data_IF_725995565549
#
_entry.id   IF_725995565549
#
_cell.length_a   1.000
_cell.length_b   1.000
_cell.length_c   1.000
_cell.angle_alpha   90.00
_cell.angle_beta   90.00
_cell.angle_gamma   90.00
#
_symmetry.space_group_name_H-M   'P 1'
#
loop_
_entity.id
_entity.type
_entity.pdbx_description
1 polymer ?
#
# COMPACT_ATOMS: atom_id res chain seq x y z
N UNK A 1 -35.14 4.53 3.98
CA UNK A 1 -33.69 5.81 3.51
C UNK A 1 -33.20 6.08 5.15
N UNK A 2 -34.24 6.96 6.23
CA UNK A 2 -33.46 6.68 7.39
C UNK A 2 -32.93 5.83 8.06
N UNK A 3 -32.96 4.66 7.92
CA UNK A 3 -32.00 3.26 8.59
C UNK A 3 -31.00 3.04 7.59
N UNK A 4 -30.87 3.10 6.44
CA UNK A 4 -29.87 3.28 5.15
C UNK A 4 -28.53 4.48 5.76
N UNK A 5 -29.01 5.55 6.42
CA UNK A 5 -27.96 6.64 6.52
C UNK A 5 -27.22 6.28 7.79
N UNK A 6 -27.91 6.10 8.70
CA UNK A 6 -27.46 5.42 10.29
C UNK A 6 -26.64 4.66 10.25
N UNK A 7 -26.97 3.28 9.41
CA UNK A 7 -26.24 2.40 9.30
C UNK A 7 -24.82 2.90 8.48
N UNK A 8 -25.01 3.76 7.15
CA UNK A 8 -23.59 3.91 6.85
C UNK A 8 -22.78 5.03 7.91
N UNK A 9 -23.78 5.73 8.62
CA UNK A 9 -22.79 6.35 9.60
C UNK A 9 -22.36 5.65 10.60
N UNK A 10 -23.06 4.54 11.29
CA UNK A 10 -22.15 3.84 11.98
C UNK A 10 -20.97 3.12 11.48
N UNK A 11 -20.94 2.42 10.19
CA UNK A 11 -20.26 1.40 9.54
C UNK A 11 -19.01 3.31 9.02
N UNK A 12 -19.18 4.10 8.30
CA UNK A 12 -17.97 4.61 8.73
C UNK A 12 -17.48 5.44 9.46
N UNK A 13 -17.95 5.08 11.04
CA UNK A 13 -17.15 5.81 12.56
C UNK A 13 -16.50 4.23 12.04
N UNK A 14 -17.05 3.12 12.22
CA UNK A 14 -16.51 1.66 12.40
C UNK A 14 -14.93 1.94 11.61
N UNK A 15 -14.87 2.36 10.26
CA UNK A 15 -14.10 2.04 9.20
C UNK A 15 -13.44 3.64 9.68
N UNK A 16 -13.40 4.10 10.24
CA UNK A 16 -12.14 5.18 10.68
C UNK A 16 -11.47 4.80 11.85
N UNK A 17 -12.40 4.33 13.06
CA UNK A 17 -11.65 3.56 13.93
C UNK A 17 -10.80 2.55 13.62
N UNK A 18 -11.38 1.48 12.57
CA UNK A 18 -9.99 0.30 12.33
C UNK A 18 -9.18 1.12 11.57
N UNK A 19 -9.33 1.89 10.48
CA UNK A 19 -7.98 3.30 10.16
C UNK A 19 -6.93 3.53 11.04
N UNK A 20 -7.82 4.57 12.16
CA UNK A 20 -7.10 4.67 13.17
C UNK A 20 -5.92 3.95 14.10
N UNK A 21 -6.86 2.66 14.46
CA UNK A 21 -6.36 1.02 15.02
C UNK A 21 -5.21 0.75 13.82
N UNK A 22 -5.15 0.27 12.72
CA UNK A 22 -4.03 0.53 11.93
C UNK A 22 -3.11 1.32 11.80
N UNK A 23 -2.46 2.88 11.93
CA UNK A 23 -2.33 3.75 11.88
C UNK A 23 -1.72 4.01 13.07
N UNK A 24 -1.98 3.45 14.32
CA UNK A 24 -1.18 3.22 15.72
C UNK A 24 -0.73 1.98 15.80
N UNK A 25 -0.84 0.81 15.21
CA UNK A 25 -0.63 -0.43 15.30
C UNK A 25 0.71 -0.99 14.59
N UNK A 26 0.75 -0.47 13.05
CA UNK A 26 1.15 -0.94 11.98
C UNK A 26 2.39 0.53 11.31
N UNK A 27 2.01 1.22 11.32
CA UNK A 27 2.73 2.30 10.58
C UNK A 27 3.68 3.01 11.28
N UNK A 28 3.75 3.40 12.70
CA UNK A 28 4.52 4.04 13.35
C UNK A 28 6.16 4.43 12.50
N UNK A 29 7.00 4.37 13.51
CA UNK A 29 8.24 4.49 12.72
C UNK A 29 8.74 3.73 11.74
N UNK A 30 8.64 2.50 11.50
CA UNK A 30 8.90 1.58 10.72
C UNK A 30 9.26 1.60 9.44
N UNK A 31 8.74 2.46 8.82
CA UNK A 31 9.07 2.87 7.00
C UNK A 31 10.71 3.54 6.85
N UNK A 32 10.71 4.33 8.02
CA UNK A 32 11.69 4.81 8.57
C UNK A 32 13.14 4.36 9.68
N UNK A 33 12.78 3.22 9.78
CA UNK A 33 13.57 2.90 10.55
C UNK A 33 15.06 2.78 10.18
N UNK A 34 15.46 2.16 9.68
CA UNK A 34 16.71 2.92 8.80
C UNK A 34 17.03 3.89 9.07
N UNK A 35 16.47 4.88 8.47
CA UNK A 35 17.06 6.31 8.53
C UNK A 35 16.94 6.92 9.89
N UNK A 36 16.30 6.29 10.79
CA UNK A 36 16.48 6.60 12.04
C UNK A 36 17.93 5.91 12.92
N UNK A 37 17.78 4.76 12.76
CA UNK A 37 18.95 3.92 12.91
C UNK A 37 20.18 4.67 12.20
N UNK A 38 20.29 5.12 11.39
CA UNK A 38 21.82 6.16 11.02
C UNK A 38 21.49 7.47 11.51
N UNK A 39 20.88 8.12 12.31
CA UNK A 39 20.44 9.08 13.11
C UNK A 39 20.20 10.53 11.82
N UNK A 40 19.69 9.92 10.52
CA UNK A 40 19.29 10.93 9.62
C UNK A 40 17.99 11.68 9.82
N UNK A 41 17.14 11.00 10.95
CA UNK A 41 16.01 11.61 11.29
C UNK A 41 15.49 11.11 12.88
N UNK A 42 14.91 12.25 13.29
CA UNK A 42 14.71 11.53 15.15
C UNK A 42 13.40 11.31 14.47
N UNK A 43 12.79 10.20 15.47
CA UNK A 43 12.00 9.35 15.96
C UNK A 43 10.69 10.13 15.63
N UNK A 44 10.54 11.07 16.49
CA UNK A 44 8.92 12.11 16.39
C UNK A 44 8.88 12.61 14.64
N UNK A 45 10.06 13.24 13.81
CA UNK A 45 10.25 13.33 13.02
C UNK A 45 9.37 12.26 11.75
N UNK A 46 9.96 11.37 12.17
CA UNK A 46 9.62 9.57 11.34
C UNK A 46 8.26 9.80 11.32
N UNK A 47 7.68 9.32 12.89
CA UNK A 47 6.28 9.37 12.71
C UNK A 47 5.14 10.29 12.00
N UNK A 48 5.81 11.65 12.07
CA UNK A 48 4.97 12.56 11.38
C UNK A 48 4.96 12.53 9.72
N UNK A 49 6.35 12.19 9.47
CA UNK A 49 6.42 11.74 7.53
C UNK A 49 5.83 10.73 7.46
N UNK A 50 5.91 9.41 8.06
CA UNK A 50 4.97 8.49 7.77
C UNK A 50 3.33 9.05 7.85
N UNK A 51 2.53 9.42 8.86
CA UNK A 51 1.41 9.74 8.95
C UNK A 51 0.86 10.55 7.46
N UNK A 52 2.36 11.55 7.42
CA UNK A 52 1.55 11.94 5.99
C UNK A 52 1.75 11.16 4.58
N UNK A 53 2.73 10.58 4.39
CA UNK A 53 3.24 9.71 3.01
C UNK A 53 1.83 8.78 3.20
N UNK A 54 1.74 8.26 4.73
CA UNK A 54 0.17 7.43 4.51
C UNK A 54 -0.85 7.84 4.02
N UNK A 55 -1.26 8.94 4.47
CA UNK A 55 -2.38 9.47 3.92
C UNK A 55 -2.22 9.76 2.59
N UNK A 56 -1.14 10.56 2.13
CA UNK A 56 -1.01 10.31 0.63
C UNK A 56 -0.78 9.00 0.16
N UNK A 57 -0.55 7.81 0.15
CA UNK A 57 -0.49 6.90 -0.06
C UNK A 57 -2.10 5.92 -0.02
N UNK A 58 -2.99 6.47 0.59
CA UNK A 58 -4.41 5.86 0.96
C UNK A 58 -5.27 6.54 -0.10
N UNK A 59 -4.81 7.86 -0.06
CA UNK A 59 -5.68 8.70 -1.03
C UNK A 59 -5.45 8.16 -2.79
N UNK A 60 -4.10 7.89 -2.98
CA UNK A 60 -3.44 8.03 -4.70
C UNK A 60 -3.51 6.45 -4.74
N UNK A 61 -3.54 5.81 -3.76
CA UNK A 61 -3.15 4.09 -3.99
C UNK A 61 -4.50 3.50 -3.78
N UNK A 62 -5.27 3.17 -2.92
CA UNK A 62 -5.87 3.05 -2.17
C UNK A 62 -7.46 1.87 -2.39
N UNK A 63 -7.61 2.50 -3.93
CA UNK A 63 -8.30 2.32 -4.73
C UNK A 63 -8.74 0.28 -4.80
N UNK A 64 -7.67 -0.18 -5.32
CA UNK A 64 -7.46 -1.60 -5.96
C UNK A 64 -7.32 -2.32 -4.74
N UNK A 65 -6.98 -1.85 -3.55
CA UNK A 65 -7.08 -2.96 -2.28
C UNK A 65 -8.89 -2.94 -1.76
N UNK A 66 -9.25 -1.37 -1.85
CA UNK A 66 -10.66 -1.37 -1.30
C UNK A 66 -11.45 -2.28 -1.97
N UNK A 67 -11.36 -2.36 -3.52
CA UNK A 67 -11.74 -2.93 -4.02
C UNK A 67 -12.44 -4.79 -3.78
N UNK A 68 -10.68 -5.00 -4.34
CA UNK A 68 -10.48 -6.56 -3.33
C UNK A 68 -11.36 -7.09 -2.05
N UNK A 69 -11.09 -6.38 -1.35
CA UNK A 69 -11.30 -6.25 -0.11
C UNK A 69 -13.34 -6.57 -0.09
N UNK A 70 -13.70 -5.26 -0.59
CA UNK A 70 -15.27 -4.61 -0.25
C UNK A 70 -15.91 -5.85 -1.20
N UNK A 71 -15.53 -6.18 -2.27
CA UNK A 71 -16.29 -6.72 -3.86
C UNK A 71 -15.88 -8.61 -3.88
N UNK A 72 -14.84 -8.68 -4.19
CA UNK A 72 -13.95 -9.40 -4.36
C UNK A 72 -14.30 -11.24 -3.41
N UNK A 73 -14.15 -10.79 -1.96
CA UNK A 73 -13.89 -12.06 -1.29
C UNK A 73 -15.20 -12.63 -0.76
N UNK A 74 -16.51 -12.63 -1.25
CA UNK A 74 -17.50 -13.18 -1.07
C UNK A 74 -18.07 -13.10 -2.50
N UNK A 75 -18.68 -14.19 -3.28
CA UNK A 75 -19.53 -14.86 -3.98
C UNK A 75 -20.76 -14.61 -4.28
N UNK A 76 -22.17 -14.34 -4.78
CA UNK A 76 -23.30 -13.86 -5.10
C UNK A 76 -23.99 -13.53 -3.98
N UNK A 77 -23.66 -13.16 -2.70
CA UNK A 77 -24.38 -11.36 -2.13
C UNK A 77 -23.46 -11.03 -2.11
N UNK A 78 -23.80 -9.52 -1.98
CA UNK A 78 -23.00 -8.64 -1.69
C UNK A 78 -23.37 -8.60 -0.38
N UNK A 79 -21.82 -7.50 0.54
CA UNK A 79 -22.62 -7.74 2.18
C UNK A 79 -23.65 -6.60 2.50
N UNK A 80 -24.35 -6.97 3.22
CA UNK A 80 -25.27 -6.41 3.32
C UNK A 80 -24.60 -4.74 4.37
N UNK A 81 -25.63 -3.95 4.40
CA UNK A 81 -24.80 -3.03 5.38
C UNK A 81 -24.43 -3.25 6.87
N UNK A 82 -25.11 -3.93 7.79
CA UNK A 82 -25.22 -4.76 8.79
C UNK A 82 -23.96 -5.90 9.03
N UNK A 83 -23.57 -6.31 7.80
CA UNK A 83 -22.48 -7.01 7.43
C UNK A 83 -21.75 -6.77 7.44
N UNK A 84 -21.09 -5.43 6.63
CA UNK A 84 -20.10 -4.72 6.62
C UNK A 84 -19.58 -4.22 8.34
N UNK A 85 -20.53 -3.47 8.56
CA UNK A 85 -20.38 -3.32 9.78
C UNK A 85 -20.27 -3.97 11.09
N UNK A 86 -20.31 -5.36 11.10
CA UNK A 86 -20.11 -5.97 11.76
C UNK A 86 -18.55 -6.83 11.60
N UNK A 87 -18.28 -6.77 10.30
CA UNK A 87 -16.99 -7.21 9.88
C UNK A 87 -15.69 -6.45 10.12
N UNK A 88 -16.34 -4.94 10.63
CA UNK A 88 -15.62 -3.71 10.40
C UNK A 88 -14.88 -3.71 11.70
N UNK A 89 -16.42 -4.03 12.71
CA UNK A 89 -15.90 -3.29 14.20
C UNK A 89 -15.18 -5.15 14.75
N UNK A 90 -15.69 -5.89 14.08
CA UNK A 90 -14.96 -6.98 15.02
C UNK A 90 -13.71 -7.12 14.28
N UNK A 91 -13.12 -6.82 13.28
CA UNK A 91 -11.66 -6.48 12.63
C UNK A 91 -11.03 -5.16 13.40
N UNK A 92 -11.78 -4.22 13.58
CA UNK A 92 -11.35 -2.80 14.32
C UNK A 92 -11.05 -3.13 15.86
N UNK A 93 -11.71 -3.85 16.40
CA UNK A 93 -11.94 -4.75 18.19
C UNK A 93 -10.39 -5.38 17.88
N UNK A 94 -10.04 -6.33 17.54
CA UNK A 94 -9.21 -7.29 17.59
C UNK A 94 -8.03 -6.71 17.16
N UNK A 95 -7.54 -6.05 16.20
CA UNK A 95 -6.55 -4.96 15.65
C UNK A 95 -6.17 -4.38 17.09
N UNK A 96 -7.24 -3.56 17.63
CA UNK A 96 -7.10 -2.21 18.80
C UNK A 96 -6.67 -2.95 20.17
N UNK A 97 -7.00 -4.40 20.18
CA UNK A 97 -6.79 -4.60 21.07
C UNK A 97 -5.37 -5.30 21.31
N UNK A 98 -4.85 -5.68 19.86
CA UNK A 98 -3.43 -5.90 19.51
C UNK A 98 -2.34 -4.26 20.05
N UNK A 99 -3.19 -3.52 19.40
CA UNK A 99 -2.31 -2.18 19.73
C UNK A 99 -1.84 -1.71 21.54
N UNK A 100 -3.00 -2.35 22.22
CA UNK A 100 -3.36 -1.78 24.14
C UNK A 100 -2.33 -2.73 24.11
N UNK A 101 -2.35 -4.09 23.96
CA UNK A 101 -1.38 -5.32 24.72
C UNK A 101 -0.60 -5.52 24.14
N UNK A 102 0.37 -4.80 22.94
CA UNK A 102 1.35 -4.93 22.41
C UNK A 102 1.70 -6.26 21.54
N UNK A 103 0.59 -7.06 21.71
CA UNK A 103 0.60 -7.84 20.48
C UNK A 103 0.63 -7.67 19.04
N UNK A 104 1.01 -8.39 18.66
CA UNK A 104 1.24 -8.27 16.53
C UNK A 104 0.30 -9.12 16.12
N UNK A 105 -0.65 -7.86 15.43
CA UNK A 105 -1.62 -8.23 14.94
C UNK A 105 -2.03 -8.49 13.72
N UNK A 106 -1.59 -9.42 12.91
CA UNK A 106 -1.93 -9.39 11.33
C UNK A 106 -2.99 -8.61 10.63
N UNK A 107 -2.91 -7.32 10.27
CA UNK A 107 -4.13 -6.62 9.85
C UNK A 107 -4.81 -7.30 8.76
N UNK A 108 -4.37 -6.92 7.68
CA UNK A 108 -4.77 -8.39 6.70
C UNK A 108 -5.45 -9.66 6.90
N UNK A 109 -5.08 -10.18 7.75
CA UNK A 109 -5.66 -11.85 8.01
C UNK A 109 -7.03 -11.29 9.17
N UNK A 110 -6.85 -10.18 9.61
CA UNK A 110 -8.17 -9.77 10.53
C UNK A 110 -9.03 -9.40 9.83
N UNK A 111 -8.53 -8.72 8.96
CA UNK A 111 -10.04 -8.36 8.34
C UNK A 111 -10.26 -9.13 6.90
N UNK A 112 -9.59 -9.39 6.19
CA UNK A 112 -9.80 -10.84 5.30
C UNK A 112 -10.85 -11.39 6.07
N UNK A 113 -10.17 -12.02 7.72
CA UNK A 113 -10.85 -13.26 7.90
C UNK A 113 -12.43 -12.89 8.88
N UNK A 114 -12.47 -11.57 9.07
CA UNK A 114 -13.55 -11.27 9.37
C UNK A 114 -14.73 -10.79 8.46
N UNK A 115 -13.81 -10.35 7.25
CA UNK A 115 -14.89 -10.45 6.12
C UNK A 115 -15.79 -11.17 5.74
N UNK A 116 -14.82 -12.45 5.31
CA UNK A 116 -14.85 -13.78 5.15
C UNK A 116 -16.24 -14.34 5.53
N UNK A 117 -15.51 -14.40 7.60
CA UNK A 117 -16.59 -14.82 8.09
C UNK A 117 -18.07 -14.39 8.16
N UNK A 118 -17.72 -12.62 8.45
CA UNK A 118 -19.50 -12.81 8.52
C UNK A 118 -20.13 -12.64 6.96
N UNK A 119 -19.60 -12.61 5.84
CA UNK A 119 -20.05 -13.08 4.68
C UNK A 119 -20.38 -14.49 4.13
N UNK A 120 -19.66 -15.63 4.52
CA UNK A 120 -20.53 -16.97 4.69
C UNK A 120 -21.40 -17.17 5.75
N UNK A 121 -21.25 -16.61 6.90
CA UNK A 121 -22.63 -16.54 7.66
C UNK A 121 -23.62 -15.64 7.11
N UNK A 122 -23.69 -15.08 6.67
CA UNK A 122 -25.23 -14.58 5.71
C UNK A 122 -25.31 -15.48 4.68
N UNK A 123 -24.87 -16.40 4.25
CA UNK A 123 -25.35 -17.34 3.59
C UNK A 123 -24.60 -16.95 1.84
N UNK A 124 -24.14 -16.35 1.91
CA UNK A 124 -22.72 -15.72 0.61
C UNK A 124 -21.64 -17.06 0.58
N UNK A 125 -21.28 -17.20 -0.98
CA UNK A 125 -20.06 -18.23 -1.19
C UNK A 125 -19.21 -18.05 -1.05
N UNK A 126 -17.72 -18.81 -0.99
CA UNK A 126 -16.84 -18.73 -0.92
C UNK A 126 -16.00 -18.10 -2.24
N UNK A 127 -14.96 -17.04 -2.30
CA UNK A 127 -14.36 -16.71 -3.52
C UNK A 127 -13.13 -17.56 -3.87
N UNK A 128 -13.45 -19.07 -4.28
CA UNK A 128 -12.42 -19.63 -4.08
C UNK A 128 -11.06 -18.93 -4.71
N UNK A 129 -11.17 -18.74 -6.10
CA UNK A 129 -9.86 -18.32 -6.48
C UNK A 129 -9.73 -17.06 -6.44
N UNK A 130 -9.64 -15.92 -5.41
CA UNK A 130 -9.75 -14.98 -4.86
C UNK A 130 -8.51 -15.76 -3.44
N UNK A 131 -8.92 -16.51 -2.80
CA UNK A 131 -8.48 -16.91 -1.43
C UNK A 131 -7.26 -17.94 -2.16
N UNK A 132 -7.32 -18.70 -2.98
CA UNK A 132 -5.98 -19.30 -3.89
C UNK A 132 -5.34 -18.09 -3.71
N UNK A 133 -5.53 -16.67 -4.95
CA UNK A 133 -4.58 -16.33 -5.02
C UNK A 133 -4.09 -15.31 -3.67
N UNK A 134 -4.47 -15.04 -2.98
CA UNK A 134 -4.41 -14.28 -1.45
C UNK A 134 -3.58 -15.27 -0.78
N UNK A 135 -4.14 -16.52 -0.57
CA UNK A 135 -2.79 -17.60 -0.06
C UNK A 135 -1.87 -17.90 -0.60
N UNK A 136 -1.56 -18.03 -2.14
CA UNK A 136 -0.85 -18.68 -2.89
C UNK A 136 0.57 -17.08 -2.77
N UNK A 137 -0.13 -16.02 -2.85
CA UNK A 137 0.90 -14.61 -2.09
C UNK A 137 1.01 -14.52 -1.13
N UNK A 138 0.09 -14.68 0.43
CA UNK A 138 0.83 -15.01 1.49
C UNK A 138 2.02 -15.82 2.02
N UNK A 139 1.49 -17.38 1.27
CA UNK A 139 2.66 -18.31 1.78
C UNK A 139 4.11 -18.07 0.65
N UNK A 140 3.78 -17.69 -0.53
CA UNK A 140 5.07 -16.89 -1.71
C UNK A 140 6.09 -15.72 -0.87
N UNK A 141 5.35 -14.45 -0.39
CA UNK A 141 5.55 -12.97 -0.01
C UNK A 141 6.77 -13.47 1.04
N UNK A 142 7.00 -14.28 1.87
CA UNK A 142 8.37 -14.38 2.79
C UNK A 142 9.55 -14.80 1.88
N UNK A 143 9.25 -15.89 0.55
CA UNK A 143 10.28 -16.33 0.17
C UNK A 143 10.72 -15.70 -0.78
N UNK A 144 10.12 -14.70 -1.43
CA UNK A 144 10.50 -13.64 -2.19
C UNK A 144 11.17 -12.74 -1.71
N UNK A 145 10.60 -12.30 -0.85
CA UNK A 145 10.95 -11.25 0.07
C UNK A 145 12.26 -11.48 1.10
N UNK A 146 12.37 -12.49 1.49
CA UNK A 146 13.26 -12.95 2.06
C UNK A 146 14.58 -13.13 1.48
N UNK A 147 14.25 -13.91 -0.25
CA UNK A 147 15.09 -14.12 -0.98
C UNK A 147 15.70 -12.64 -1.49
N UNK A 148 15.01 -12.02 -1.66
CA UNK A 148 15.33 -10.60 -2.38
C UNK A 148 16.23 -9.80 -1.01
N UNK A 149 15.99 -9.78 -0.15
CA UNK A 149 16.21 -9.14 0.93
C UNK A 149 18.11 -9.76 1.23
N UNK A 150 17.94 -11.10 1.40
CA UNK A 150 19.18 -11.86 1.20
C UNK A 150 20.08 -11.32 0.65
N UNK A 151 19.37 -11.33 -0.91
CA UNK A 151 20.41 -11.10 -1.89
C UNK A 151 20.88 -10.09 -2.18
N UNK A 152 19.70 -8.56 -1.88
CA UNK A 152 20.12 -7.27 -1.72
C UNK A 152 21.67 -6.91 -0.40
N UNK A 153 21.36 -8.03 0.51
CA UNK A 153 22.25 -7.55 1.85
C UNK A 153 23.61 -8.37 1.60
N UNK A 154 23.59 -9.80 0.65
CA UNK A 154 24.84 -10.31 0.14
C UNK A 154 25.85 -8.85 -0.76
N UNK A 155 25.08 -8.73 -1.43
CA UNK A 155 25.70 -8.11 -3.06
C UNK A 155 25.76 -6.38 -2.19
N UNK A 156 25.59 -6.13 -0.90
CA UNK A 156 25.53 -4.83 -0.45
C UNK A 156 27.36 -5.31 0.35
N UNK A 157 27.49 -6.05 0.98
CA UNK A 157 28.41 -7.35 1.61
C UNK A 157 29.74 -7.52 0.87
N UNK A 158 29.44 -7.43 -0.42
CA UNK A 158 30.42 -7.52 -0.95
C UNK A 158 31.36 -6.74 -1.50
N UNK A 159 33.09 -6.95 -1.05
CA UNK A 159 33.58 -6.12 -1.10
C UNK A 159 34.41 -5.96 -2.18
N UNK A 160 34.02 -7.32 -3.28
CA UNK A 160 34.26 -7.09 -4.97
C UNK A 160 33.31 -5.71 -6.03
N UNK A 161 31.91 -5.57 -4.84
CA UNK A 161 31.53 -4.21 -5.42
C UNK A 161 31.48 -2.95 -4.52
N UNK A 162 31.95 -1.90 -5.13
CA UNK A 162 32.21 -0.61 -4.26
C UNK A 162 30.60 -0.21 -3.98
N UNK A 163 30.56 0.81 -2.93
CA UNK A 163 29.13 0.62 -2.53
C UNK A 163 28.97 1.95 -3.70
N UNK A 164 30.13 3.08 -4.26
CA UNK A 164 29.65 3.65 -5.59
C UNK A 164 29.20 3.26 -6.53
N UNK A 165 29.13 1.65 -6.67
CA UNK A 165 28.24 1.19 -7.64
C UNK A 165 27.57 0.85 -7.22
N UNK A 166 27.17 -0.19 -5.96
CA UNK A 166 26.04 -1.05 -5.61
C UNK A 166 24.95 -0.01 -4.89
N UNK A 167 24.99 0.94 -4.59
CA UNK A 167 24.03 1.97 -3.60
C UNK A 167 23.20 2.95 -4.95
N UNK A 168 23.87 3.44 -5.90
CA UNK A 168 22.96 3.46 -7.48
C UNK A 168 22.14 2.84 -7.92
N UNK A 169 22.72 1.42 -7.79
CA UNK A 169 22.21 0.58 -8.45
C UNK A 169 20.88 -0.25 -7.83
N UNK A 170 21.51 -0.02 -6.33
CA UNK A 170 19.47 -0.08 -6.05
C UNK A 170 18.86 0.91 -6.01
N UNK A 171 19.17 2.18 -5.65
CA UNK A 171 18.67 3.54 -6.31
C UNK A 171 17.45 3.17 -7.55
N UNK A 172 18.55 2.65 -9.10
CA UNK A 172 17.85 2.46 -10.05
C UNK A 172 16.50 1.34 -9.85
N UNK A 173 16.61 0.58 -9.13
CA UNK A 173 15.63 -0.63 -8.48
C UNK A 173 14.72 0.53 -8.14
N UNK A 174 14.71 1.12 -7.21
CA UNK A 174 13.77 2.21 -6.32
C UNK A 174 12.82 2.92 -7.54
N UNK A 175 13.79 3.58 -8.35
CA UNK A 175 13.30 4.50 -9.50
C UNK A 175 12.19 3.65 -10.83
N UNK A 176 12.78 2.02 -10.88
CA UNK A 176 11.86 1.04 -11.17
C UNK A 176 10.39 0.75 -10.81
N UNK A 177 10.63 0.57 -9.13
CA UNK A 177 9.39 0.32 -8.57
C UNK A 177 8.83 1.69 -8.91
N UNK A 178 9.15 3.10 -8.59
CA UNK A 178 8.76 3.95 -8.71
C UNK A 178 7.59 3.96 -9.86
N UNK A 179 8.39 4.14 -11.22
CA UNK A 179 7.67 3.80 -12.56
C UNK A 179 6.92 3.05 -12.92
N UNK A 180 6.59 1.91 -11.56
CA UNK A 180 5.62 0.72 -12.12
C UNK A 180 4.88 0.76 -10.94
N UNK A 181 4.83 1.60 -9.76
CA UNK A 181 3.40 2.17 -8.89
C UNK A 181 2.44 2.82 -9.39
N UNK A 182 0.94 1.97 -9.27
CA UNK A 182 -0.22 2.76 -9.69
C UNK A 182 -0.73 3.73 -9.09
N UNK A 183 -0.93 4.88 -9.70
CA UNK A 183 -1.65 6.03 -8.77
C UNK A 183 -3.27 5.96 -9.86
N UNK A 184 -4.07 6.24 -8.80
CA UNK A 184 -5.31 6.54 -9.70
C UNK A 184 -5.81 8.20 -10.26
N UNK A 185 -4.76 8.49 -10.04
CA UNK A 185 -4.55 9.86 -10.46
C UNK A 185 -3.72 9.66 -12.52
N UNK A 186 -3.43 8.78 -12.52
CA UNK A 186 -2.31 8.60 -14.20
C UNK A 186 -3.58 7.43 -14.60
N UNK A 187 -4.59 7.21 -14.17
CA UNK A 187 -5.72 6.33 -14.77
C UNK A 187 -6.60 6.82 -15.31
N UNK A 188 -7.30 6.22 -16.44
CA UNK A 188 -8.89 7.06 -16.44
C UNK A 188 -9.62 6.53 -15.40
N UNK A 189 -10.87 7.49 -15.44
CA UNK A 189 -11.56 7.45 -14.59
C UNK A 189 -12.26 6.14 -14.04
N UNK A 190 -12.16 5.78 -12.76
CA UNK A 190 -12.40 4.14 -12.35
C UNK A 190 -10.87 3.29 -12.36
N UNK A 191 -9.62 3.65 -13.01
CA UNK A 191 -8.77 2.98 -12.85
C UNK A 191 -7.68 3.56 -12.61
N UNK A 192 -6.92 2.78 -12.17
CA UNK A 192 -5.35 3.62 -11.95
C UNK A 192 -4.01 2.91 -13.25
N UNK A 193 -2.97 4.13 -13.40
CA UNK A 193 -2.18 3.53 -14.18
C UNK A 193 -0.76 3.93 -13.33
N UNK A 194 0.27 3.19 -13.44
CA UNK A 194 1.47 3.68 -13.57
C UNK A 194 2.18 4.68 -14.33
N UNK A 195 3.11 5.53 -13.79
CA UNK A 195 3.50 6.46 -14.97
C UNK A 195 4.46 5.78 -16.15
N UNK A 196 5.05 4.79 -15.98
CA UNK A 196 5.64 3.81 -17.29
C UNK A 196 3.95 3.82 -18.03
N UNK A 197 3.08 3.39 -17.30
CA UNK A 197 1.96 3.03 -18.82
C UNK A 197 1.21 4.24 -19.22
N UNK A 198 1.10 4.99 -18.12
CA UNK A 198 0.63 6.75 -18.66
C UNK A 198 1.25 7.56 -19.84
N UNK A 199 2.94 7.21 -19.27
CA UNK A 199 3.77 7.95 -20.52
C UNK A 199 3.90 7.11 -21.81
N UNK A 200 4.05 5.68 -21.46
CA UNK A 200 4.03 5.48 -22.24
C UNK A 200 2.89 5.10 -23.20
N UNK A 201 2.03 5.34 -23.15
CA UNK A 201 0.25 5.44 -23.89
C UNK A 201 0.60 6.66 -24.68
N UNK A 202 1.38 7.87 -23.95
CA UNK A 202 1.36 9.28 -24.89
C UNK A 202 2.67 9.12 -25.96
N UNK A 203 3.76 8.45 -25.78
CA UNK A 203 4.65 7.85 -27.12
C UNK A 203 4.04 7.07 -27.98
N UNK A 204 3.65 6.37 -27.76
CA UNK A 204 2.32 5.33 -28.84
C UNK A 204 3.23 5.27 -29.65
N UNK A 205 4.24 4.22 -28.80
CA UNK A 205 5.64 3.46 -29.73
C UNK A 205 4.57 1.75 -29.72
N UNK A 206 4.97 1.08 -30.96
CA UNK A 206 4.73 0.23 -31.78
C UNK A 206 5.01 -1.10 -30.15
N UNK A 207 3.92 -1.82 -30.13
CA UNK A 207 4.66 -3.20 -29.05
C UNK A 207 5.62 -3.81 -29.31
N UNK A 208 6.03 -4.19 -29.01
CA UNK A 208 7.59 -5.11 -29.49
C UNK A 208 7.31 -6.60 -28.52
N UNK A 209 7.10 -7.72 -29.03
CA UNK A 209 6.78 -9.04 -28.04
C UNK A 209 5.48 -9.31 -27.58
N UNK A 210 4.77 -8.49 -27.77
CA UNK A 210 3.59 -8.23 -26.89
C UNK A 210 3.70 -7.31 -25.74
N UNK A 211 4.85 -6.37 -25.70
CA UNK A 211 5.14 -5.60 -24.64
C UNK A 211 4.49 -4.05 -25.37
N UNK A 212 4.42 -3.41 -24.05
CA UNK A 212 4.52 -1.90 -24.37
C UNK A 212 5.70 -1.27 -24.30
N UNK A 213 5.62 -1.11 -25.12
CA UNK A 213 7.62 -0.51 -25.78
C UNK A 213 7.81 0.82 -25.02
N UNK A 214 6.46 1.92 -25.09
CA UNK A 214 6.75 3.13 -24.30
C UNK A 214 7.23 2.70 -23.04
N UNK A 215 5.69 1.99 -22.14
CA UNK A 215 5.97 1.55 -20.55
C UNK A 215 7.77 1.14 -20.52
N UNK A 216 8.37 0.40 -21.32
CA UNK A 216 9.62 -0.02 -20.95
C UNK A 216 10.34 0.97 -21.35
N UNK A 217 10.48 1.42 -22.15
CA UNK A 217 11.25 2.66 -22.17
C UNK A 217 11.21 3.93 -21.25
N UNK A 218 10.68 4.05 -20.33
CA UNK A 218 10.00 4.95 -19.59
C UNK A 218 10.35 4.27 -17.76
N UNK A 219 10.02 2.96 -17.62
CA UNK A 219 10.49 2.11 -16.84
C UNK A 219 12.29 2.62 -16.50
N UNK A 220 12.88 2.10 -18.08
CA UNK A 220 14.17 2.64 -18.03
C UNK A 220 14.99 3.49 -17.74
N UNK A 221 14.46 4.53 -18.19
CA UNK A 221 14.33 6.29 -18.35
C UNK A 221 14.59 6.29 -16.54
N UNK A 222 13.24 6.28 -15.78
CA UNK A 222 13.63 6.64 -14.59
C UNK A 222 14.26 5.77 -14.39
N UNK A 223 14.60 4.71 -14.02
CA UNK A 223 15.70 3.62 -13.56
C UNK A 223 16.86 4.40 -13.83
N UNK A 224 17.59 4.53 -14.62
CA UNK A 224 18.62 5.67 -14.85
C UNK A 224 18.54 6.79 -14.40
N UNK A 225 17.55 7.36 -13.94
CA UNK A 225 17.32 8.80 -14.11
C UNK A 225 17.83 8.74 -12.27
N UNK A 226 16.97 7.83 -11.56
CA UNK A 226 16.87 7.90 -10.20
C UNK A 226 18.50 6.96 -9.82
N UNK A 227 18.98 6.21 -10.45
CA UNK A 227 20.37 5.69 -10.42
C UNK A 227 21.57 6.66 -10.18
N UNK A 228 21.36 7.53 -11.85
CA UNK A 228 22.39 8.43 -11.52
C UNK A 228 21.97 10.02 -10.50
N UNK A 229 20.86 10.22 -10.49
CA UNK A 229 20.86 11.10 -9.55
C UNK A 229 21.29 10.74 -8.38
N UNK A 230 21.20 9.13 -7.72
CA UNK A 230 22.14 9.10 -6.19
C UNK A 230 23.46 9.07 -6.60
N UNK A 231 23.65 8.39 -7.76
CA UNK A 231 25.49 8.78 -7.69
C UNK A 231 26.24 9.83 -8.14
N UNK A 232 25.31 10.91 -8.36
CA UNK A 232 25.91 12.08 -8.66
C UNK A 232 25.70 12.57 -6.94
N UNK A 233 24.60 12.82 -6.35
CA UNK A 233 24.62 12.89 -4.78
C UNK A 233 25.92 11.95 -4.21
N UNK A 234 26.26 10.82 -3.74
CA UNK A 234 26.58 9.97 -3.18
C UNK A 234 28.35 10.31 -3.69
N UNK A 235 28.93 11.09 -5.19
CA UNK A 235 29.95 11.54 -5.33
C UNK A 235 30.26 12.77 -5.08
N UNK A 236 29.51 13.77 -4.61
CA UNK A 236 29.29 15.39 -3.93
C UNK A 236 29.66 15.07 -2.70
N UNK A 237 28.41 14.22 -1.96
CA UNK A 237 28.86 13.93 -0.23
C UNK A 237 27.76 13.16 -0.28
N UNK A 238 29.27 11.47 0.33
CA UNK A 238 28.57 10.26 0.56
C UNK A 238 27.76 10.03 1.46
N UNK A 239 28.01 10.83 2.66
CA UNK A 239 26.97 10.59 3.67
C UNK A 239 25.70 11.33 3.50
N UNK A 240 25.47 12.59 2.71
CA UNK A 240 24.36 12.69 2.81
C UNK A 240 23.84 12.29 1.09
N UNK A 241 23.91 11.73 0.58
CA UNK A 241 23.43 11.11 0.02
C UNK A 241 23.00 9.78 0.09
N UNK A 242 23.51 8.90 0.98
CA UNK A 242 23.45 7.73 1.98
C UNK A 242 21.84 8.29 2.94
N UNK A 243 22.03 9.01 3.68
CA UNK A 243 21.01 10.12 4.30
C UNK A 243 19.84 9.95 3.64
N UNK A 244 19.76 10.97 2.20
CA UNK A 244 18.56 11.11 1.01
C UNK A 244 18.09 9.59 0.56
N UNK A 245 19.20 8.73 0.14
CA UNK A 245 18.51 7.08 0.07
C UNK A 245 17.92 6.80 0.93
N UNK A 246 18.18 6.67 2.12
CA UNK A 246 17.56 5.97 3.22
C UNK A 246 15.98 6.62 3.62
N UNK A 247 15.91 8.13 3.09
CA UNK A 247 15.11 9.28 3.77
C UNK A 247 13.95 8.41 2.74
N UNK A 248 14.52 8.91 0.83
CA UNK A 248 13.32 8.19 0.22
C UNK A 248 12.92 6.82 0.19
N UNK A 249 13.72 5.92 0.65
CA UNK A 249 12.98 4.55 0.61
C UNK A 249 12.24 4.30 2.16
N UNK A 250 12.47 5.20 2.98
CA UNK A 250 11.49 5.45 3.98
C UNK A 250 10.16 6.35 3.62
N UNK A 251 10.19 7.44 2.89
CA UNK A 251 9.13 7.68 1.75
C UNK A 251 8.20 6.74 1.22
N UNK A 252 8.80 6.18 0.38
CA UNK A 252 8.34 5.25 -0.55
C UNK A 252 7.35 3.99 0.22
N UNK A 253 8.20 3.26 0.87
CA UNK A 253 7.80 2.19 2.36
C UNK A 253 6.67 2.72 2.55
N UNK A 254 6.44 4.30 3.78
CA UNK A 254 5.83 4.85 4.29
C UNK A 254 4.53 5.32 2.87
N UNK A 255 4.65 5.44 2.28
CA UNK A 255 3.49 5.60 0.66
C UNK A 255 2.72 4.43 0.73
N UNK A 256 3.85 3.78 0.39
CA UNK A 256 2.83 2.36 -0.11
C UNK A 256 2.30 1.91 0.91
N UNK A 257 2.32 1.78 2.03
CA UNK A 257 1.58 1.16 3.22
C UNK A 257 0.83 1.77 3.57
N UNK A 258 0.61 2.70 3.46
CA UNK A 258 -0.70 4.13 3.20
C UNK A 258 -1.60 3.49 2.49
N UNK A 259 -1.31 3.69 0.73
CA UNK A 259 -2.22 2.60 0.14
C UNK A 259 -2.80 1.11 0.63
N UNK A 260 -2.07 0.44 0.81
CA UNK A 260 -2.32 -0.65 0.92
C UNK A 260 -3.34 -1.12 2.42
N UNK A 261 -2.78 -0.49 3.53
CA UNK A 261 -3.48 -0.34 4.73
C UNK A 261 -5.16 0.34 4.68
N UNK A 262 -4.99 1.53 3.72
CA UNK A 262 -6.12 1.95 4.06
C UNK A 262 -7.45 1.15 3.53
N UNK A 263 -7.29 0.32 2.46
CA UNK A 263 -8.06 -0.72 1.55
C UNK A 263 -8.81 -1.83 2.82
N UNK A 264 -8.07 -1.91 3.91
CA UNK A 264 -8.27 -2.47 4.81
C UNK A 264 -9.94 -2.06 5.76
N UNK A 265 -9.03 -1.00 5.82
CA UNK A 265 -10.27 0.05 6.78
C UNK A 265 -11.53 -0.01 5.97
N UNK A 266 -11.54 0.88 4.68
CA UNK A 266 -12.47 1.67 3.97
C UNK A 266 -13.65 0.56 2.76
N UNK A 267 -12.50 -0.46 2.29
CA UNK A 267 -12.62 -1.61 1.57
C UNK A 267 -14.16 -2.30 2.28
N UNK A 268 -14.88 -3.08 2.97
CA UNK A 268 -15.84 -3.06 3.36
C UNK A 268 -17.29 -1.97 3.47
N UNK A 269 -16.76 -0.80 3.05
CA UNK A 269 -17.39 0.05 2.92
C UNK A 269 -18.00 0.07 1.74
N UNK A 270 -17.43 -0.23 0.92
CA UNK A 270 -17.48 0.18 -0.56
C UNK A 270 -19.19 -0.04 -1.31
N UNK A 271 -19.37 -1.22 -0.80
CA UNK A 271 -20.66 -2.10 -1.21
C UNK A 271 -21.88 -0.96 -0.53
N UNK A 272 -21.42 -0.12 1.06
CA UNK A 272 -22.63 0.83 1.04
C UNK A 272 -22.63 1.95 0.39
N UNK A 273 -21.60 2.52 -0.18
CA UNK A 273 -21.86 3.84 -1.18
C UNK A 273 -22.48 4.02 -2.45
N UNK A 274 -22.50 2.96 -3.02
CA UNK A 274 -23.48 2.76 -4.23
C UNK A 274 -24.94 3.85 -3.95
N UNK A 275 -25.57 3.11 -2.58
CA UNK A 275 -26.76 3.76 -2.84
C UNK A 275 -27.00 5.81 -2.94
N UNK A 276 -26.14 6.15 -2.11
CA UNK A 276 -25.87 7.23 -1.89
C UNK A 276 -24.91 8.45 -3.29
N UNK A 277 -24.36 7.27 -4.31
CA UNK A 277 -23.36 8.13 -4.95
C UNK A 277 -21.87 8.80 -4.10
N UNK A 278 -21.75 8.24 -2.73
CA UNK A 278 -20.37 9.22 -2.35
C UNK A 278 -18.83 7.89 -3.48
N UNK A 279 -18.30 9.14 -3.83
CA UNK A 279 -17.34 9.01 -4.47
C UNK A 279 -16.09 8.14 -3.22
N UNK A 280 -15.72 6.57 -4.25
CA UNK A 280 -14.37 5.93 -3.24
C UNK A 280 -13.24 7.40 -2.71
N UNK A 281 -13.05 8.17 -3.90
CA UNK A 281 -11.79 9.06 -3.44
C UNK A 281 -12.32 9.63 -2.12
N UNK A 282 -13.64 10.28 -1.68
CA UNK A 282 -13.80 10.92 -0.76
C UNK A 282 -13.67 10.30 0.75
N UNK A 283 -13.69 8.63 0.23
CA UNK A 283 -13.91 7.88 1.17
C UNK A 283 -12.25 7.13 1.59
N UNK A 284 -11.37 7.17 0.46
CA UNK A 284 -9.87 7.47 0.84
C UNK A 284 -9.54 8.62 1.50
N UNK A 285 -9.84 9.66 1.44
CA UNK A 285 -9.50 10.76 2.04
C UNK A 285 -9.49 10.53 3.30
N UNK A 286 -11.12 10.14 3.62
CA UNK A 286 -11.46 10.04 5.28
C UNK A 286 -10.58 8.89 5.62
N UNK A 287 -10.50 8.03 4.97
CA UNK A 287 -9.69 6.49 5.71
C UNK A 287 -8.33 7.12 5.81
N UNK A 288 -7.59 7.65 4.59
CA UNK A 288 -6.54 8.20 4.88
C UNK A 288 -6.18 9.27 5.95
N UNK A 289 -7.13 10.22 6.76
CA UNK A 289 -7.44 10.86 7.75
C UNK A 289 -6.87 9.95 9.34
N UNK A 290 -7.44 8.80 8.73
CA UNK A 290 -8.14 7.92 10.40
C UNK A 290 -6.10 7.16 10.14
N UNK A 291 -5.60 7.37 9.32
CA UNK A 291 -4.35 6.43 9.55
C UNK A 291 -3.41 7.75 9.85
N UNK A 292 -3.42 8.71 9.64
CA UNK A 292 -2.57 10.09 10.73
C UNK A 292 -2.63 9.73 12.40
#
# INVERSE_FOLDING_TARGET
MVSGLSTLVVAGVASFFMAWAIGAGSSGSTPFAPAVGANALSVMRAGFLVGILGFLGATLQGANVSEAVGRELIVGEQLSPTAATTGLLTAAVLVAVGVFTGYPIATAFTVTGAIVGVGLALGGAPAWAKYQQIATLWVATPFLGGGAAYGTARFLRNERVPERVAIPLLGGVVGLIIANVEFVLLGPPGESASLSVAVGRELALPAVAGFDSGAILTSLVVTVFVAGLLRQQLVADRTKGQRRFLLALGALVAFSAGGSQVGLAIGPLLPLLDPFEIPVTAVLVGGGLGLL
#
